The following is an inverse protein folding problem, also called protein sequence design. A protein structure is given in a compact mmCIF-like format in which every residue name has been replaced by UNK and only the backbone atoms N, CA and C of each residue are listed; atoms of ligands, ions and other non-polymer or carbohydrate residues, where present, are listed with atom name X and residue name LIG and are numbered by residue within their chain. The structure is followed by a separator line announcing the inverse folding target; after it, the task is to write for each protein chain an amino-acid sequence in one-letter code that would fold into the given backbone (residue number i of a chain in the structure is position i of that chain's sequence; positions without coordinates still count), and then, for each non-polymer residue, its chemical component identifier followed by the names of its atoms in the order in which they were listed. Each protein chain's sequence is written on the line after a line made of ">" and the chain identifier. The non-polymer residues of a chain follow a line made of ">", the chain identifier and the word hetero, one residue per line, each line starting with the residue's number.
data_IF_151285208486
#
_entry.id   IF_151285208486
#
_cell.length_a   1.000
_cell.length_b   1.000
_cell.length_c   1.000
_cell.angle_alpha   90.00
_cell.angle_beta   90.00
_cell.angle_gamma   90.00
#
_symmetry.space_group_name_H-M   'P 1'
#
loop_
_entity.id
_entity.type
_entity.pdbx_description
1 polymer ?
#
# COMPACT_ATOMS: atom_id res chain seq x y z
N UNK A 1 25.92 -2.55 -10.99
CA UNK A 1 25.06 -1.81 -11.67
C UNK A 1 23.96 -2.25 -10.05
N UNK A 2 23.84 -1.34 -9.61
CA UNK A 2 23.65 -1.91 -8.50
C UNK A 2 22.13 -1.24 -8.36
N UNK A 3 21.23 -1.92 -7.79
CA UNK A 3 19.84 -2.49 -8.06
C UNK A 3 19.09 -1.56 -6.73
N UNK A 4 18.90 -0.41 -7.22
CA UNK A 4 17.88 0.59 -6.20
C UNK A 4 16.53 0.24 -6.14
N UNK A 5 16.40 -0.74 -5.41
CA UNK A 5 15.11 -1.24 -4.94
C UNK A 5 13.98 -0.70 -4.03
N UNK A 6 13.88 0.65 -4.72
CA UNK A 6 12.74 1.99 -4.53
C UNK A 6 11.74 1.53 -5.25
N UNK A 7 10.51 1.22 -4.56
CA UNK A 7 9.66 0.74 -5.48
C UNK A 7 8.46 2.12 -5.62
N UNK A 8 8.64 3.41 -5.35
CA UNK A 8 7.82 4.15 -5.46
C UNK A 8 7.04 4.30 -6.51
N UNK A 9 5.46 4.56 -6.88
CA UNK A 9 4.91 3.87 -7.89
C UNK A 9 5.00 5.02 -9.06
N UNK A 10 6.14 5.83 -9.27
CA UNK A 10 6.15 6.46 -10.62
C UNK A 10 7.69 6.57 -10.69
N UNK A 11 8.91 6.10 -10.17
CA UNK A 11 10.27 5.84 -10.48
C UNK A 11 10.37 5.67 -11.65
N UNK A 12 9.49 4.75 -12.42
CA UNK A 12 9.52 4.15 -13.94
C UNK A 12 9.41 5.67 -14.75
N UNK A 13 9.58 6.63 -14.23
CA UNK A 13 9.56 8.12 -15.01
C UNK A 13 10.58 8.93 -14.87
N UNK A 14 11.11 8.57 -14.43
CA UNK A 14 12.72 9.36 -13.76
C UNK A 14 13.64 8.68 -13.97
N UNK A 15 15.18 9.43 -14.27
CA UNK A 15 16.16 8.94 -14.62
C UNK A 15 17.39 9.07 -13.08
N UNK A 16 16.54 9.83 -12.12
CA UNK A 16 17.62 10.04 -10.90
C UNK A 16 16.59 9.97 -9.62
N UNK A 17 17.24 9.72 -8.39
CA UNK A 17 16.77 9.67 -7.32
C UNK A 17 15.86 10.85 -7.48
N UNK A 18 14.52 10.51 -6.33
CA UNK A 18 13.85 12.16 -5.88
C UNK A 18 14.91 12.61 -4.69
N UNK A 19 14.67 13.67 -4.70
CA UNK A 19 15.72 14.63 -3.60
C UNK A 19 15.21 14.67 -2.31
N UNK A 20 15.73 14.20 -1.00
CA UNK A 20 15.70 14.39 -0.24
C UNK A 20 14.26 15.60 0.73
N UNK A 21 14.80 16.44 0.33
CA UNK A 21 14.04 17.79 0.34
C UNK A 21 12.78 17.63 -0.02
N UNK A 22 12.89 16.93 -1.58
CA UNK A 22 11.13 16.84 -1.84
C UNK A 22 10.45 15.83 -1.26
N UNK A 23 11.22 14.59 -1.14
CA UNK A 23 10.98 13.83 -0.14
C UNK A 23 9.94 13.84 1.39
N UNK A 24 10.95 14.83 1.57
CA UNK A 24 9.95 15.54 3.45
C UNK A 24 9.19 16.49 2.80
N UNK A 25 9.19 17.06 2.07
CA UNK A 25 7.76 18.02 1.84
C UNK A 25 6.76 17.63 1.10
N UNK A 26 6.59 16.29 0.47
CA UNK A 26 5.41 15.52 0.00
C UNK A 26 4.95 14.27 0.78
N UNK A 27 5.68 13.77 2.10
CA UNK A 27 5.58 13.05 2.47
C UNK A 27 4.17 13.22 3.62
N UNK A 28 3.61 12.71 3.19
CA UNK A 28 2.00 13.18 4.73
C UNK A 28 1.50 11.71 5.24
N UNK A 29 2.50 10.69 5.60
CA UNK A 29 2.39 10.13 6.64
C UNK A 29 2.46 10.31 8.14
N UNK A 30 2.74 11.39 8.21
CA UNK A 30 2.91 11.99 10.00
C UNK A 30 1.50 12.58 10.43
N UNK A 31 0.69 12.90 9.33
CA UNK A 31 -0.61 13.23 9.36
C UNK A 31 -2.13 12.68 8.94
N UNK A 32 -1.81 11.97 7.78
CA UNK A 32 -3.08 10.59 7.20
C UNK A 32 -2.45 9.47 8.17
N UNK A 33 -1.94 8.96 8.47
CA UNK A 33 -2.04 7.54 9.37
C UNK A 33 -3.00 7.32 9.90
N UNK A 34 -3.64 8.26 10.40
CA UNK A 34 -4.92 8.43 11.25
C UNK A 34 -6.12 7.89 9.93
N UNK A 35 -6.14 7.96 8.78
CA UNK A 35 -6.83 7.55 8.05
C UNK A 35 -6.40 5.66 7.55
N UNK A 36 -5.99 5.12 8.57
CA UNK A 36 -5.58 3.85 8.27
C UNK A 36 -7.02 2.81 7.81
N UNK A 37 -8.43 2.87 8.75
CA UNK A 37 -8.89 2.45 9.12
C UNK A 37 -9.80 2.43 7.45
N UNK A 38 -9.63 3.83 7.09
CA UNK A 38 -10.89 3.86 6.02
C UNK A 38 -9.99 3.41 4.58
N UNK A 39 -8.52 3.47 4.58
CA UNK A 39 -7.61 3.22 3.37
C UNK A 39 -7.87 1.18 3.91
N UNK A 40 -7.65 0.72 4.41
CA UNK A 40 -7.83 -1.05 5.01
C UNK A 40 -9.65 -1.52 4.65
N UNK A 41 -10.79 -0.78 4.99
CA UNK A 41 -12.01 -1.07 4.44
C UNK A 41 -11.99 -0.54 2.86
N UNK A 42 -11.68 0.03 2.51
CA UNK A 42 -11.77 0.80 1.16
C UNK A 42 -10.97 -0.59 0.17
N UNK A 43 -9.95 -1.08 0.79
CA UNK A 43 -8.78 -1.87 0.29
C UNK A 43 -9.37 -3.41 0.39
N UNK A 44 -9.99 -3.83 1.25
CA UNK A 44 -10.71 -5.30 0.88
C UNK A 44 -11.95 -5.49 0.35
N UNK A 45 -12.85 -4.06 0.58
CA UNK A 45 -13.98 -4.03 -0.38
C UNK A 45 -13.40 -3.99 -2.04
N UNK A 46 -12.20 -3.52 -2.29
CA UNK A 46 -11.82 -3.20 -3.70
C UNK A 46 -11.32 -4.81 -3.67
N UNK A 47 -10.61 -5.43 -3.29
CA UNK A 47 -10.61 -7.14 -3.54
C UNK A 47 -11.09 -7.72 -3.71
N UNK A 48 -12.11 -8.14 -2.83
CA UNK A 48 -13.69 -8.58 -2.91
C UNK A 48 -13.92 -7.96 -4.30
N UNK A 49 -14.11 -6.85 -4.73
CA UNK A 49 -14.68 -6.93 -6.09
C UNK A 49 -13.81 -7.12 -7.66
N UNK A 50 -12.73 -6.90 -7.18
CA UNK A 50 -11.07 -7.68 -8.25
C UNK A 50 -11.85 -9.18 -8.12
N UNK A 51 -11.75 -9.72 -7.59
CA UNK A 51 -12.28 -11.33 -7.17
C UNK A 51 -13.80 -11.53 -7.74
N UNK A 52 -14.54 -10.91 -7.74
CA UNK A 52 -15.86 -10.41 -8.55
C UNK A 52 -15.76 -10.68 -10.24
N UNK A 53 -14.89 -9.89 -9.96
CA UNK A 53 -14.54 -9.51 -11.81
C UNK A 53 -13.68 -10.91 -12.50
N UNK A 54 -13.12 -11.76 -11.67
CA UNK A 54 -12.08 -12.80 -12.14
C UNK A 54 -11.10 -12.26 -11.98
N UNK A 55 -10.59 -11.36 -11.69
CA UNK A 55 -9.11 -10.29 -12.20
C UNK A 55 -7.94 -10.93 -10.75
N UNK A 56 -8.58 -11.16 -9.88
CA UNK A 56 -7.97 -12.27 -8.72
C UNK A 56 -8.67 -13.22 -8.43
N UNK A 57 -8.20 -14.63 -8.00
CA UNK A 57 -8.73 -15.64 -7.44
C UNK A 57 -9.28 -15.42 -6.12
N UNK A 58 -10.06 -16.65 -5.94
CA UNK A 58 -10.84 -15.87 -4.38
C UNK A 58 -9.65 -16.66 -2.99
N UNK A 59 -8.57 -17.22 -3.71
CA UNK A 59 -7.81 -17.57 -2.63
C UNK A 59 -6.94 -16.49 -2.67
N UNK A 60 -6.68 -15.47 -3.56
CA UNK A 60 -5.55 -14.48 -3.26
C UNK A 60 -6.64 -13.17 -2.84
N UNK A 61 -7.68 -13.31 -2.84
CA UNK A 61 -8.77 -12.37 -2.23
C UNK A 61 -8.83 -12.49 -0.81
N UNK A 62 -8.90 -13.77 -0.29
CA UNK A 62 -8.59 -13.87 0.99
C UNK A 62 -7.48 -13.93 1.60
N UNK A 63 -6.56 -14.15 1.28
CA UNK A 63 -4.96 -13.84 1.35
C UNK A 63 -4.28 -12.06 1.67
N UNK A 64 -5.48 -11.38 0.51
CA UNK A 64 -5.65 -9.94 0.80
C UNK A 64 -6.14 -9.47 2.06
N UNK A 65 -7.40 -10.02 2.19
CA UNK A 65 -8.13 -9.24 3.45
C UNK A 65 -7.33 -9.90 4.70
N UNK A 66 -7.33 -11.59 4.86
CA UNK A 66 -6.23 -11.71 6.07
C UNK A 66 -5.46 -10.73 6.20
N UNK A 67 -4.63 -10.59 4.95
CA UNK A 67 -3.51 -9.63 5.52
C UNK A 67 -3.53 -8.05 5.63
N UNK A 68 -4.61 -7.80 5.69
CA UNK A 68 -5.45 -6.55 5.82
C UNK A 68 -5.80 -6.10 7.51
N UNK A 69 -6.25 -7.22 7.59
CA UNK A 69 -6.89 -7.75 9.20
C UNK A 69 -5.31 -7.45 9.96
N UNK A 70 -4.88 -8.45 9.63
CA UNK A 70 -3.41 -8.38 10.35
C UNK A 70 -2.72 -6.84 10.40
N UNK A 71 -2.80 -6.27 9.09
CA UNK A 71 -2.05 -4.91 9.62
C UNK A 71 -3.37 -4.22 10.26
N UNK A 72 -4.49 -4.06 10.03
CA UNK A 72 -5.30 -3.07 11.00
C UNK A 72 -4.96 -3.42 12.88
N UNK A 73 -4.91 -4.59 13.08
CA UNK A 73 -4.42 -5.43 14.24
C UNK A 73 -3.26 -4.84 14.80
N UNK A 74 -2.02 -4.77 14.06
CA UNK A 74 -0.61 -3.96 14.79
C UNK A 74 -1.27 -2.38 14.85
N UNK A 75 -1.81 -1.65 13.58
CA UNK A 75 -1.95 -0.11 13.81
C UNK A 75 -2.21 -0.26 15.04
N UNK A 76 -3.57 -0.68 15.35
CA UNK A 76 -4.34 -0.77 16.78
C UNK A 76 -3.57 -1.14 17.79
N UNK A 77 -2.80 -2.30 17.81
CA UNK A 77 -1.88 -2.28 19.12
C UNK A 77 -0.39 -1.28 18.85
N UNK A 78 -0.50 -0.10 18.04
CA UNK A 78 0.84 0.41 18.12
C UNK A 78 2.26 -0.10 17.54
N UNK A 79 2.00 -1.43 17.03
CA UNK A 79 3.24 -2.08 16.53
C UNK A 79 3.63 -1.87 15.55
N UNK A 80 2.82 -1.33 14.46
CA UNK A 80 3.06 -1.69 13.15
C UNK A 80 3.99 -0.03 12.96
N UNK A 81 5.26 -0.74 12.39
CA UNK A 81 6.42 0.29 12.12
C UNK A 81 5.82 1.25 10.52
N UNK A 82 5.26 2.21 10.88
CA UNK A 82 4.87 3.40 9.79
C UNK A 82 6.47 3.64 9.47
N UNK A 83 6.56 4.00 8.43
CA UNK A 83 8.00 4.14 7.85
C UNK A 83 8.09 5.38 6.90
N UNK A 84 8.51 6.55 6.83
CA UNK A 84 8.90 7.90 6.83
C UNK A 84 9.35 8.08 5.48
N UNK A 85 9.62 7.01 4.57
CA UNK A 85 10.19 6.79 3.50
C UNK A 85 9.57 6.46 2.37
N UNK A 86 8.18 5.76 3.23
CA UNK A 86 6.94 5.17 2.28
C UNK A 86 5.92 6.79 2.73
N UNK A 87 5.22 7.44 1.30
CA UNK A 87 5.25 8.68 1.59
C UNK A 87 4.08 8.90 2.24
N UNK A 88 2.66 8.18 1.94
CA UNK A 88 1.63 8.26 3.12
C UNK A 88 1.08 6.78 3.32
N UNK A 89 0.10 6.82 3.66
CA UNK A 89 -0.80 6.25 4.84
C UNK A 89 -1.37 4.79 3.65
N UNK A 90 -1.05 4.57 2.86
CA UNK A 90 -1.67 4.05 1.65
C UNK A 90 0.02 3.44 1.21
N UNK A 91 0.76 3.59 0.85
CA UNK A 91 2.22 2.94 0.62
C UNK A 91 2.94 2.06 1.56
N UNK A 92 2.33 2.73 2.88
CA UNK A 92 2.53 1.50 3.95
C UNK A 92 2.03 0.40 3.98
N UNK A 93 0.28 1.05 3.89
CA UNK A 93 0.00 -0.65 3.91
C UNK A 93 0.02 -1.79 2.40
N UNK A 94 0.05 -0.91 1.59
CA UNK A 94 0.23 -1.30 0.29
C UNK A 94 1.89 -2.82 0.57
N UNK A 95 3.05 -1.40 0.85
CA UNK A 95 4.12 -2.18 1.25
C UNK A 95 4.37 -3.29 1.98
N UNK A 96 3.34 -3.27 3.36
CA UNK A 96 3.29 -4.00 4.24
C UNK A 96 2.57 -5.47 3.76
N UNK A 97 1.59 -4.97 3.02
CA UNK A 97 0.90 -6.12 2.57
C UNK A 97 1.33 -7.11 1.39
N UNK A 98 2.39 -6.45 0.58
CA UNK A 98 3.36 -7.01 -0.02
C UNK A 98 4.65 -7.85 0.20
N UNK A 99 4.72 -7.31 1.48
CA UNK A 99 6.23 -8.26 2.29
C UNK A 99 5.68 -9.33 3.03
N UNK A 100 4.03 -9.37 3.18
CA UNK A 100 3.14 -10.60 3.93
C UNK A 100 2.99 -11.90 2.79
N UNK A 101 2.10 -11.13 1.58
CA UNK A 101 1.81 -11.85 0.58
C UNK A 101 2.62 -12.40 -0.63
N UNK A 102 2.89 -10.87 -0.93
CA UNK A 102 4.15 -11.62 -2.13
C UNK A 102 3.10 -10.91 -3.37
N UNK A 103 3.19 -11.05 -4.30
CA UNK A 103 2.37 -11.25 -5.43
C UNK A 103 0.82 -10.99 -5.28
N UNK A 104 0.07 -11.63 -4.42
CA UNK A 104 -1.12 -11.46 -4.68
C UNK A 104 -1.32 -9.69 -3.72
N UNK A 105 -0.61 -9.52 -3.42
CA UNK A 105 -0.53 -8.08 -2.53
C UNK A 105 -0.51 -6.81 -3.33
N UNK A 106 0.28 -7.24 -4.67
CA UNK A 106 0.87 -6.23 -5.61
C UNK A 106 -0.44 -6.19 -6.68
N UNK A 107 -1.61 -7.08 -6.60
CA UNK A 107 -2.16 -7.14 -7.43
C UNK A 107 -3.73 -6.49 -6.97
N UNK A 108 -3.49 -5.63 -5.54
CA UNK A 108 -4.93 -5.47 -4.95
C UNK A 108 -4.72 -3.48 -6.06
N UNK A 109 -3.98 -3.10 -5.99
CA UNK A 109 -3.86 -1.89 -7.02
C UNK A 109 -4.47 -2.17 -8.22
N UNK A 110 -4.40 -3.03 -8.91
CA UNK A 110 -5.04 -3.28 -10.15
C UNK A 110 -6.27 -2.18 -9.97
N UNK A 111 -7.11 -1.61 -11.31
CA UNK A 111 -7.50 -0.62 -11.89
C UNK A 111 -8.11 0.55 -10.75
N UNK A 112 -6.99 0.66 -10.18
CA UNK A 112 -7.65 1.73 -8.79
C UNK A 112 -6.22 2.97 -8.74
N UNK A 113 -6.45 4.09 -9.13
CA UNK A 113 -5.89 5.48 -8.82
C UNK A 113 -5.83 5.21 -6.95
N UNK A 114 -4.25 6.32 -6.38
CA UNK A 114 -4.81 7.20 -5.36
C UNK A 114 -5.86 8.04 -5.52
N UNK A 115 -5.91 8.76 -6.42
CA UNK A 115 -7.48 10.04 -6.64
C UNK A 115 -8.53 9.40 -6.24
N UNK A 116 -8.66 7.93 -6.69
CA UNK A 116 -10.14 7.47 -6.45
C UNK A 116 -9.80 6.63 -4.58
N UNK A 117 -8.95 6.58 -4.11
CA UNK A 117 -8.65 5.87 -3.03
C UNK A 117 -9.01 6.97 -1.71
N UNK A 118 -8.21 8.10 -1.85
CA UNK A 118 -8.10 9.50 -0.93
C UNK A 118 -9.58 9.87 -0.35
#
# INVERSE_FOLDING_TARGET
>A
MSQHDSKKPWDGRFQEATAASVEAFTASVHFDARLYREDIAGSRAHARMLARQGIISKEECEAIVRGLEEIEAEIEAGTFPFRPELEDVHMNIEAALVERIGEAGKKLHTARSRNDQV
#
